data_IF_834850519215
#
_entry.id   IF_834850519215
#
_cell.length_a   1.000
_cell.length_b   1.000
_cell.length_c   1.000
_cell.angle_alpha   90.00
_cell.angle_beta   90.00
_cell.angle_gamma   90.00
#
_symmetry.space_group_name_H-M   'P 1'
#
loop_
_entity.id
_entity.type
_entity.pdbx_description
1 polymer ?
#
# COMPACT_ATOMS: atom_id res chain seq x y z
N UNK A 1 -74.14 5.33 -16.10
CA UNK A 1 -72.84 5.62 -15.61
C UNK A 1 -71.95 4.68 -14.62
N UNK A 2 -71.46 3.95 -15.93
CA UNK A 2 -70.80 2.78 -14.97
C UNK A 2 -69.37 2.80 -15.65
N UNK A 3 -69.22 3.35 -16.90
CA UNK A 3 -68.16 3.45 -17.65
C UNK A 3 -66.89 4.06 -16.91
N UNK A 4 -67.12 4.67 -16.57
CA UNK A 4 -65.96 6.21 -16.57
C UNK A 4 -65.46 5.60 -14.79
N UNK A 5 -65.93 4.50 -14.01
CA UNK A 5 -65.33 4.46 -13.10
C UNK A 5 -63.87 3.07 -13.28
N UNK A 6 -64.13 2.42 -14.38
CA UNK A 6 -63.30 1.47 -14.86
C UNK A 6 -61.77 1.78 -15.40
N UNK A 7 -61.97 3.46 -15.89
CA UNK A 7 -60.14 4.13 -16.48
C UNK A 7 -59.60 4.68 -15.19
N UNK A 8 -60.20 5.08 -13.96
CA UNK A 8 -59.21 5.94 -12.97
C UNK A 8 -58.20 4.74 -12.45
N UNK A 9 -59.06 3.70 -11.81
CA UNK A 9 -58.32 2.33 -11.42
C UNK A 9 -56.67 1.93 -12.43
N UNK A 10 -57.25 1.80 -13.45
CA UNK A 10 -55.95 1.20 -14.41
C UNK A 10 -54.69 2.53 -14.50
N UNK A 11 -54.79 3.14 -13.93
CA UNK A 11 -53.67 4.60 -14.22
C UNK A 11 -52.65 4.36 -12.75
N UNK A 12 -53.03 3.82 -11.94
CA UNK A 12 -52.02 3.71 -10.83
C UNK A 12 -50.91 2.68 -10.74
N UNK A 13 -50.85 1.66 -11.80
CA UNK A 13 -49.81 0.63 -12.44
C UNK A 13 -48.85 1.20 -13.14
N UNK A 14 -49.07 2.06 -13.43
CA UNK A 14 -47.88 1.86 -14.87
C UNK A 14 -46.84 3.77 -14.61
N UNK A 15 -46.57 4.03 -12.54
CA UNK A 15 -45.70 4.52 -12.46
C UNK A 15 -44.57 4.01 -12.26
N UNK A 16 -43.70 3.71 -13.08
CA UNK A 16 -42.71 3.22 -13.35
C UNK A 16 -41.48 3.79 -12.47
N UNK A 17 -41.17 3.65 -11.72
CA UNK A 17 -40.39 4.47 -10.48
C UNK A 17 -39.21 4.53 -11.29
N UNK A 18 -38.99 6.14 -11.25
CA UNK A 18 -37.90 6.50 -12.08
C UNK A 18 -36.82 6.39 -11.08
N UNK A 19 -35.55 5.67 -11.23
CA UNK A 19 -34.50 5.12 -10.77
C UNK A 19 -33.72 6.45 -11.33
N UNK A 20 -32.93 7.15 -10.57
CA UNK A 20 -32.22 8.43 -10.80
C UNK A 20 -31.17 8.08 -9.97
N UNK A 21 -29.89 7.84 -10.63
CA UNK A 21 -28.64 7.56 -9.72
C UNK A 21 -27.71 8.61 -9.92
N UNK A 22 -27.59 9.73 -9.12
CA UNK A 22 -26.53 10.69 -8.42
C UNK A 22 -25.48 10.24 -7.82
N UNK A 23 -24.47 10.73 -8.29
CA UNK A 23 -22.91 10.96 -7.67
C UNK A 23 -22.50 11.38 -6.57
N UNK A 24 -22.63 11.31 -5.78
CA UNK A 24 -22.60 11.66 -4.39
C UNK A 24 -20.57 11.33 -3.66
N UNK A 25 -20.08 12.46 -3.54
CA UNK A 25 -19.09 12.39 -2.97
C UNK A 25 -18.98 12.12 -1.56
N UNK A 26 -18.68 11.06 -1.55
CA UNK A 26 -18.45 10.36 -0.02
C UNK A 26 -17.05 10.67 0.49
N UNK A 27 -16.59 11.66 1.69
CA UNK A 27 -15.31 11.86 2.12
C UNK A 27 -14.69 10.52 2.66
N UNK A 28 -14.21 10.01 1.90
CA UNK A 28 -12.77 8.59 2.48
C UNK A 28 -11.97 9.09 3.20
N UNK A 29 -11.92 8.73 4.32
CA UNK A 29 -10.55 8.60 5.04
C UNK A 29 -9.85 8.11 4.73
N UNK A 30 -8.72 9.76 4.08
CA UNK A 30 -7.16 9.49 3.68
C UNK A 30 -6.23 8.99 4.82
N UNK A 31 -5.34 8.61 4.80
CA UNK A 31 -4.10 7.80 5.40
C UNK A 31 -3.26 9.20 5.58
N UNK A 32 -2.67 10.04 5.93
CA UNK A 32 -1.86 11.18 6.05
C UNK A 32 -0.47 10.51 5.19
N UNK A 33 -0.38 11.02 3.72
CA UNK A 33 0.52 10.16 3.32
C UNK A 33 2.22 10.01 3.95
N UNK A 34 2.89 9.25 3.70
CA UNK A 34 4.38 9.08 4.40
C UNK A 34 5.16 10.49 3.63
N UNK A 35 6.21 10.88 4.59
CA UNK A 35 6.67 12.00 4.29
C UNK A 35 8.07 11.23 2.81
N UNK A 36 8.15 12.17 2.37
CA UNK A 36 9.27 11.73 1.13
C UNK A 36 10.44 10.87 1.53
N UNK A 37 11.13 11.20 2.31
CA UNK A 37 12.57 10.69 2.88
C UNK A 37 11.74 9.45 3.21
N UNK A 38 10.99 9.26 3.78
CA UNK A 38 10.52 7.52 3.83
C UNK A 38 10.29 6.46 2.91
N UNK A 39 10.28 7.39 1.55
CA UNK A 39 9.47 6.70 -0.20
C UNK A 39 11.03 6.98 -0.65
N UNK A 40 11.98 7.30 -0.27
CA UNK A 40 13.19 6.96 -0.70
C UNK A 40 13.43 5.86 -1.27
N UNK A 41 14.01 4.77 -2.27
CA UNK A 41 14.52 3.50 -1.96
C UNK A 41 16.12 3.34 -1.09
N UNK A 42 15.80 2.73 -0.77
CA UNK A 42 17.01 2.55 0.09
C UNK A 42 18.59 1.62 -1.06
N UNK A 43 19.76 1.71 -0.91
CA UNK A 43 20.45 1.86 -1.50
C UNK A 43 22.03 1.48 -0.98
N UNK A 44 22.21 0.96 -0.81
CA UNK A 44 23.94 0.63 0.36
C UNK A 44 24.61 0.94 -0.70
N UNK A 45 25.90 1.71 0.11
CA UNK A 45 27.16 2.07 -0.84
C UNK A 45 27.67 1.02 -1.54
N UNK A 46 27.47 0.03 -0.88
CA UNK A 46 28.44 -1.19 -1.03
C UNK A 46 27.76 -2.63 -0.97
N UNK A 47 27.67 -3.56 -1.70
CA UNK A 47 26.93 -4.94 -1.37
C UNK A 47 28.46 -5.36 -1.24
N UNK A 48 28.16 -6.22 -0.23
CA UNK A 48 29.34 -7.71 0.59
C UNK A 48 29.22 -8.45 -0.88
N UNK A 49 30.52 -8.82 -1.57
CA UNK A 49 30.29 -10.09 -2.26
C UNK A 49 31.04 -11.31 -1.80
N UNK A 50 30.16 -12.64 -2.03
CA UNK A 50 29.97 -13.77 -1.01
C UNK A 50 31.40 -14.29 -2.42
N UNK A 51 32.46 -15.05 -1.21
CA UNK A 51 33.52 -15.77 -1.30
C UNK A 51 33.34 -16.87 -1.57
N UNK A 52 34.47 -17.90 -1.95
CA UNK A 52 34.43 -19.33 -2.21
C UNK A 52 34.83 -20.04 -0.36
N UNK A 53 34.34 -20.70 0.23
CA UNK A 53 34.37 -21.20 1.44
C UNK A 53 36.17 -22.01 1.37
N UNK A 54 36.69 -21.92 -0.25
CA UNK A 54 37.87 -21.75 -0.17
C UNK A 54 38.60 -21.16 0.38
N UNK A 55 38.31 -19.77 0.40
CA UNK A 55 39.10 -18.86 0.62
C UNK A 55 39.33 -18.62 1.56
N UNK A 56 40.79 -18.44 2.07
CA UNK A 56 41.46 -17.99 3.65
C UNK A 56 40.98 -17.18 4.12
N UNK A 57 40.50 -16.19 3.43
CA UNK A 57 39.80 -14.62 3.97
C UNK A 57 38.33 -15.42 4.68
N UNK A 58 37.69 -16.13 4.12
CA UNK A 58 35.75 -16.13 4.72
C UNK A 58 35.97 -17.01 5.78
N UNK A 59 34.95 -16.13 6.20
CA UNK A 59 34.92 -16.39 7.78
C UNK A 59 33.36 -17.04 7.83
N UNK A 60 32.35 -16.38 7.43
CA UNK A 60 30.94 -16.88 6.88
C UNK A 60 30.19 -16.62 5.09
N UNK A 61 31.23 -17.03 4.43
CA UNK A 61 31.24 -17.16 2.73
C UNK A 61 31.35 -15.36 1.86
N UNK A 62 31.79 -15.13 3.68
CA UNK A 62 32.07 -13.17 3.59
C UNK A 62 33.62 -13.04 4.00
N UNK A 63 34.40 -12.11 3.34
CA UNK A 63 35.32 -11.58 3.94
C UNK A 63 35.03 -10.95 5.36
N UNK A 64 36.38 -10.42 6.31
CA UNK A 64 35.73 -9.55 7.29
C UNK A 64 35.49 -8.38 6.81
N UNK A 65 35.83 -7.16 6.06
CA UNK A 65 35.22 -6.38 5.12
C UNK A 65 33.62 -6.42 4.53
N UNK A 66 33.61 -7.44 3.84
CA UNK A 66 32.16 -8.21 3.64
C UNK A 66 31.31 -8.25 4.71
N UNK A 67 31.69 -8.72 5.73
CA UNK A 67 30.61 -8.80 7.05
C UNK A 67 30.16 -7.64 7.55
N UNK A 68 31.36 -6.59 8.05
CA UNK A 68 31.22 -5.36 8.34
C UNK A 68 30.14 -4.69 7.14
N UNK A 69 30.11 -4.78 6.15
CA UNK A 69 29.56 -4.44 5.33
C UNK A 69 27.81 -4.50 4.92
N UNK A 70 27.56 -5.68 5.26
CA UNK A 70 26.12 -6.41 5.45
C UNK A 70 25.87 -6.18 6.94
N UNK A 71 26.69 -6.39 8.36
CA UNK A 71 26.76 -5.23 9.57
C UNK A 71 25.75 -3.53 9.40
N UNK A 72 26.33 -3.10 8.08
CA UNK A 72 25.85 -1.97 8.24
C UNK A 72 24.34 -1.71 7.26
N UNK A 73 24.40 -2.57 6.82
CA UNK A 73 22.80 -2.51 5.54
C UNK A 73 21.79 -3.38 6.45
N UNK A 74 22.36 -3.99 7.77
CA UNK A 74 20.89 -4.74 8.48
C UNK A 74 21.04 -3.62 10.15
N UNK A 75 22.13 -2.72 9.80
CA UNK A 75 21.76 -1.43 11.01
C UNK A 75 20.86 -0.26 10.01
N UNK A 76 20.87 -0.20 8.85
CA UNK A 76 20.23 0.91 8.11
C UNK A 76 19.06 0.54 7.33
N UNK A 77 18.93 -0.97 7.46
CA UNK A 77 17.37 -1.35 7.10
C UNK A 77 16.27 -1.29 8.63
N UNK A 78 17.11 -1.66 9.70
CA UNK A 78 16.55 -1.65 11.03
C UNK A 78 16.00 -0.69 11.05
N UNK A 79 17.06 0.53 11.60
CA UNK A 79 16.72 2.14 11.14
C UNK A 79 15.55 2.45 10.50
N UNK A 80 15.70 2.33 9.00
CA UNK A 80 14.26 2.37 8.32
C UNK A 80 13.24 1.64 8.54
N UNK A 81 12.48 0.65 9.26
CA UNK A 81 12.35 -0.53 9.38
C UNK A 81 11.67 0.51 10.63
N UNK A 82 12.26 1.10 11.68
CA UNK A 82 12.01 1.68 12.90
C UNK A 82 11.02 3.12 12.93
N UNK A 83 11.30 3.53 11.67
CA UNK A 83 11.00 4.77 10.71
C UNK A 83 9.40 5.28 10.23
N UNK A 84 9.58 3.79 9.61
CA UNK A 84 7.75 3.67 9.12
C UNK A 84 7.25 3.12 9.88
N UNK A 85 7.61 2.39 10.82
CA UNK A 85 6.57 2.12 12.39
C UNK A 85 6.30 3.13 13.38
N UNK A 86 7.43 4.05 13.03
CA UNK A 86 6.90 5.77 14.15
C UNK A 86 5.86 6.07 13.37
N UNK A 87 5.96 6.18 11.80
CA UNK A 87 5.02 7.14 10.97
C UNK A 87 3.58 6.20 10.93
N UNK A 88 3.74 4.87 10.70
CA UNK A 88 2.36 3.80 10.43
C UNK A 88 1.56 4.21 12.08
N UNK A 89 1.95 4.60 13.16
CA UNK A 89 1.07 4.42 14.50
C UNK A 89 0.55 5.90 14.75
#
# INVERSE_FOLDING_TARGET
ALVFSAMILLAGCAAQERIVTKEVLVPVPTKAAPPDWLMVEYKPDELPEFVSPSDPKASSALTPEGEKALRLIITDLQSRLAEWRAWAR
#
